data_IF_583934553824
#
_entry.id   IF_583934553824
#
_cell.length_a   1.000
_cell.length_b   1.000
_cell.length_c   1.000
_cell.angle_alpha   90.00
_cell.angle_beta   90.00
_cell.angle_gamma   90.00
#
_symmetry.space_group_name_H-M   'P 1'
#
loop_
_entity.id
_entity.type
_entity.pdbx_description
1 polymer ?
#
# COMPACT_ATOMS: atom_id res chain seq x y z
N UNK A 1 13.31 5.30 -24.48
CA UNK A 1 12.69 6.76 -25.11
C UNK A 1 11.77 7.58 -23.84
N UNK A 2 12.30 8.29 -23.26
CA UNK A 2 12.24 9.05 -22.22
C UNK A 2 10.81 10.03 -22.71
N UNK A 3 9.67 10.05 -21.66
CA UNK A 3 8.31 10.61 -22.58
C UNK A 3 8.15 11.97 -21.17
N UNK A 4 8.56 13.05 -21.45
CA UNK A 4 8.69 14.05 -20.75
C UNK A 4 7.25 15.00 -20.76
N UNK A 5 6.71 14.97 -19.47
CA UNK A 5 5.45 14.83 -19.01
C UNK A 5 5.08 16.79 -19.50
N UNK A 6 5.58 17.58 -19.90
CA UNK A 6 5.58 18.61 -20.36
C UNK A 6 5.23 18.56 -22.13
N UNK A 7 4.96 17.43 -22.83
CA UNK A 7 4.71 17.23 -24.07
C UNK A 7 3.31 17.19 -24.47
N UNK A 8 2.93 17.83 -25.22
CA UNK A 8 1.25 17.85 -25.81
C UNK A 8 1.44 16.39 -25.86
N UNK A 9 0.44 15.75 -25.02
CA UNK A 9 -0.24 14.23 -24.75
C UNK A 9 -1.66 14.09 -26.01
N UNK A 10 -0.93 13.08 -26.88
CA UNK A 10 -1.72 12.53 -27.94
C UNK A 10 -3.02 11.17 -26.91
N UNK A 11 -4.04 11.11 -27.33
CA UNK A 11 -4.34 10.16 -26.68
C UNK A 11 -3.86 9.03 -26.74
N UNK A 12 -3.21 8.37 -27.88
CA UNK A 12 -2.32 7.23 -28.30
C UNK A 12 -0.88 6.80 -27.17
N UNK A 13 -0.50 8.41 -26.96
CA UNK A 13 0.90 7.62 -26.56
C UNK A 13 0.14 7.70 -24.76
N UNK A 14 -0.88 9.05 -23.95
CA UNK A 14 -1.39 8.71 -23.02
C UNK A 14 -1.57 6.85 -22.45
N UNK A 15 -2.26 6.46 -23.37
CA UNK A 15 -3.09 4.78 -23.45
C UNK A 15 -1.90 4.20 -23.48
N UNK A 16 -0.46 3.93 -24.45
CA UNK A 16 0.78 3.55 -24.16
C UNK A 16 1.72 3.60 -22.95
N UNK A 17 1.61 4.96 -22.29
CA UNK A 17 1.98 5.35 -21.01
C UNK A 17 1.21 4.30 -19.52
N UNK A 18 0.05 4.93 -19.94
CA UNK A 18 -0.90 3.65 -18.56
C UNK A 18 -0.72 2.54 -18.54
N UNK A 19 -0.80 1.49 -20.64
CA UNK A 19 -0.84 -0.04 -20.41
C UNK A 19 -0.34 -0.82 -19.61
N UNK A 20 1.18 -0.71 -19.11
CA UNK A 20 2.09 -1.56 -18.04
C UNK A 20 1.15 -0.73 -17.31
N UNK A 21 0.39 -0.22 -16.71
CA UNK A 21 -0.11 -0.32 -15.37
C UNK A 21 -1.37 -0.55 -15.26
N UNK A 22 -2.32 -0.66 -16.28
CA UNK A 22 -3.61 -1.79 -16.24
C UNK A 22 -3.03 -3.25 -16.33
N UNK A 23 -2.17 -3.45 -17.29
CA UNK A 23 -1.93 -5.44 -16.96
C UNK A 23 -1.65 -5.02 -15.62
N UNK A 24 -0.74 -4.58 -15.05
CA UNK A 24 -0.31 -4.78 -14.05
C UNK A 24 -1.61 -4.79 -12.37
N UNK A 25 -2.78 -3.80 -13.09
CA UNK A 25 -3.93 -4.21 -11.77
C UNK A 25 -4.59 -5.36 -12.66
N UNK A 26 -4.86 -5.22 -13.56
CA UNK A 26 -5.31 -6.70 -13.91
C UNK A 26 -4.58 -8.23 -13.67
N UNK A 27 -3.26 -8.30 -13.38
CA UNK A 27 -2.52 -9.41 -13.03
C UNK A 27 -2.67 -9.76 -11.23
N UNK A 28 -2.68 -7.95 -10.44
CA UNK A 28 -2.91 -7.86 -9.21
C UNK A 28 -4.62 -8.83 -8.70
N UNK A 29 -5.55 -8.36 -9.59
CA UNK A 29 -6.95 -8.82 -9.31
C UNK A 29 -7.03 -10.57 -9.59
N UNK A 30 -6.52 -11.08 -10.97
CA UNK A 30 -6.25 -12.42 -11.32
C UNK A 30 -5.79 -12.56 -9.86
N UNK A 31 -4.49 -12.20 -9.28
CA UNK A 31 -3.37 -13.13 -7.84
C UNK A 31 -4.77 -12.92 -6.92
N UNK A 32 -5.62 -11.84 -6.57
CA UNK A 32 -6.28 -11.57 -5.45
C UNK A 32 -7.43 -13.05 -5.83
N UNK A 33 -8.00 -13.09 -6.74
CA UNK A 33 -9.19 -14.12 -6.76
C UNK A 33 -8.30 -15.92 -6.85
N UNK A 34 -7.34 -15.80 -7.38
CA UNK A 34 -6.76 -16.73 -7.23
C UNK A 34 -6.17 -17.32 -5.69
N UNK A 35 -5.71 -16.25 -4.69
CA UNK A 35 -5.27 -16.10 -3.39
C UNK A 35 -6.74 -16.66 -2.49
N UNK A 36 -7.86 -16.21 -2.79
CA UNK A 36 -9.11 -16.25 -2.64
C UNK A 36 -9.54 -17.88 -2.55
N UNK A 37 -9.57 -18.57 -3.65
CA UNK A 37 -10.14 -20.01 -3.86
C UNK A 37 -9.09 -20.86 -3.53
N UNK A 38 -7.69 -20.80 -3.19
CA UNK A 38 -6.84 -21.00 -2.61
C UNK A 38 -7.29 -21.21 -0.79
N UNK A 39 -7.47 -20.30 -0.55
CA UNK A 39 -7.77 -19.94 0.98
C UNK A 39 -8.72 -20.20 1.16
N UNK A 40 -9.68 -20.83 0.19
CA UNK A 40 -11.00 -21.34 0.72
C UNK A 40 -11.34 -22.66 0.84
N UNK A 41 -10.65 -23.14 -0.21
CA UNK A 41 -10.26 -24.84 -0.11
C UNK A 41 -9.10 -25.57 0.47
N UNK A 42 -8.23 -24.82 0.73
CA UNK A 42 -7.12 -25.36 1.47
C UNK A 42 -7.09 -25.21 2.90
N UNK A 43 -7.61 -24.13 3.26
CA UNK A 43 -7.48 -23.33 4.70
C UNK A 43 -8.75 -23.72 5.40
N UNK A 44 -9.85 -23.54 4.51
CA UNK A 44 -11.24 -23.91 5.22
C UNK A 44 -11.64 -22.48 5.28
N UNK A 45 -13.16 -22.37 5.27
CA UNK A 45 -14.53 -21.36 5.37
C UNK A 45 -14.00 -20.39 6.62
N UNK A 46 -13.70 -21.03 7.88
CA UNK A 46 -13.07 -20.40 8.58
C UNK A 46 -11.52 -18.95 8.85
N UNK A 47 -10.67 -19.52 7.84
CA UNK A 47 -10.30 -18.60 7.83
C UNK A 47 -10.06 -17.21 6.73
N UNK A 48 -11.27 -17.97 5.53
CA UNK A 48 -12.00 -17.14 4.63
C UNK A 48 -12.32 -16.16 5.43
N UNK A 49 -13.00 -16.70 6.17
CA UNK A 49 -13.96 -15.37 7.19
C UNK A 49 -12.77 -14.68 7.90
N UNK A 50 -11.94 -15.17 8.48
CA UNK A 50 -10.65 -14.56 9.26
C UNK A 50 -10.29 -12.94 8.55
N UNK A 51 -9.66 -13.82 7.10
CA UNK A 51 -8.98 -12.77 6.11
C UNK A 51 -10.27 -11.53 6.24
N UNK A 52 -11.62 -11.80 5.49
CA UNK A 52 -12.74 -10.81 5.58
C UNK A 52 -12.90 -9.66 6.42
N UNK A 53 -12.92 -10.22 7.67
CA UNK A 53 -12.97 -9.32 8.66
C UNK A 53 -11.73 -8.55 9.00
N UNK A 54 -10.76 -9.07 8.97
CA UNK A 54 -9.30 -7.97 8.87
C UNK A 54 -8.85 -7.42 7.85
N UNK A 55 -9.14 -7.79 6.97
CA UNK A 55 -8.60 -6.89 5.22
C UNK A 55 -8.96 -5.44 5.49
N UNK A 56 -10.84 -5.08 5.70
CA UNK A 56 -10.99 -3.88 5.40
C UNK A 56 -10.21 -3.17 6.53
N UNK A 57 -10.00 -3.83 7.66
CA UNK A 57 -9.34 -2.85 8.80
C UNK A 57 -8.23 -2.74 8.16
N UNK A 58 -7.21 -3.68 7.53
CA UNK A 58 -5.95 -3.46 7.28
C UNK A 58 -5.95 -2.47 5.84
N UNK A 59 -7.30 -2.10 4.87
CA UNK A 59 -7.54 -1.40 3.88
C UNK A 59 -7.31 0.05 4.20
N UNK A 60 -8.28 0.48 5.47
CA UNK A 60 -8.03 1.69 6.00
C UNK A 60 -6.67 1.97 6.30
N UNK A 61 -6.03 1.23 7.16
CA UNK A 61 -4.80 1.30 7.68
C UNK A 61 -3.85 1.98 6.29
N UNK A 62 -3.89 1.01 5.46
CA UNK A 62 -3.13 1.36 4.04
C UNK A 62 -3.68 2.90 3.61
N UNK A 63 -5.26 3.28 3.39
CA UNK A 63 -5.40 4.20 2.93
C UNK A 63 -4.71 5.63 3.33
N UNK A 64 -4.15 6.00 4.42
CA UNK A 64 -3.22 6.59 5.10
C UNK A 64 -1.84 6.92 4.71
N UNK A 65 -1.25 5.68 4.14
CA UNK A 65 -0.10 5.50 3.50
C UNK A 65 -0.27 5.67 1.97
N UNK A 66 -0.90 5.36 1.56
CA UNK A 66 -1.70 5.83 -0.09
C UNK A 66 -1.87 7.16 -0.19
N UNK A 67 -2.34 7.70 0.48
CA UNK A 67 -3.07 9.29 0.44
C UNK A 67 -1.46 10.10 0.89
N UNK A 68 -0.75 9.74 0.92
CA UNK A 68 0.42 10.16 1.66
C UNK A 68 1.75 9.87 0.45
N UNK A 69 1.65 8.74 -0.03
CA UNK A 69 2.54 8.54 -1.25
C UNK A 69 2.13 8.97 -2.09
N UNK A 70 0.71 9.39 -2.57
CA UNK A 70 0.03 9.45 -3.70
C UNK A 70 0.22 11.16 -3.73
N UNK A 71 -0.23 11.65 -2.99
CA UNK A 71 0.24 13.35 -2.50
C UNK A 71 1.72 13.58 -2.60
N UNK A 72 2.62 13.38 -1.52
CA UNK A 72 4.11 13.57 -1.80
C UNK A 72 4.28 13.54 -3.07
N UNK A 73 4.03 12.30 -3.62
CA UNK A 73 4.57 12.38 -5.51
C UNK A 73 4.68 13.02 -6.07
N UNK A 74 3.47 13.76 -6.37
CA UNK A 74 2.71 14.94 -6.98
C UNK A 74 3.57 15.63 -6.46
N UNK A 75 3.61 16.34 -5.16
CA UNK A 75 4.45 17.84 -4.26
C UNK A 75 6.12 17.45 -5.11
N UNK A 76 6.42 16.03 -5.19
CA UNK A 76 7.37 15.87 -5.53
C UNK A 76 8.30 16.38 -6.91
N UNK A 77 7.03 15.39 -7.64
CA UNK A 77 7.33 15.34 -9.41
C UNK A 77 6.76 17.14 -9.70
N UNK A 78 5.89 17.53 -9.33
CA UNK A 78 6.33 19.57 -9.05
C UNK A 78 7.39 20.11 -9.34
N UNK A 79 7.69 19.95 -8.22
CA UNK A 79 9.03 20.85 -7.95
C UNK A 79 10.24 20.09 -9.39
N UNK A 80 10.75 18.98 -8.97
CA UNK A 80 11.40 18.63 -10.19
C UNK A 80 10.94 19.13 -11.31
N UNK A 81 10.02 19.73 -12.18
CA UNK A 81 9.09 19.96 -13.32
C UNK A 81 9.54 21.36 -13.18
N UNK A 82 9.75 22.22 -11.82
CA UNK A 82 10.40 23.11 -11.72
C UNK A 82 11.55 23.44 -11.53
N UNK A 83 12.73 22.17 -11.87
CA UNK A 83 13.94 22.31 -12.31
C UNK A 83 14.76 22.32 -10.72
N UNK A 84 14.03 22.58 -9.45
CA UNK A 84 14.38 22.67 -8.16
C UNK A 84 15.08 21.50 -7.71
N UNK A 85 15.85 20.56 -7.99
CA UNK A 85 16.20 19.46 -7.32
C UNK A 85 16.66 19.33 -5.83
N UNK A 86 17.33 20.40 -5.50
CA UNK A 86 17.36 20.59 -3.88
C UNK A 86 16.39 20.46 -2.86
N UNK A 87 15.01 21.12 -3.56
CA UNK A 87 13.81 21.61 -2.93
C UNK A 87 12.79 19.94 -3.12
N UNK A 88 13.54 19.01 -4.03
CA UNK A 88 12.81 17.89 -4.59
C UNK A 88 12.84 16.96 -3.46
N UNK A 89 14.39 16.86 -3.49
CA UNK A 89 15.12 15.49 -2.57
C UNK A 89 14.97 16.26 -1.22
N UNK A 90 14.57 17.63 -0.50
CA UNK A 90 14.07 17.57 0.49
C UNK A 90 12.74 17.44 1.01
N UNK A 91 11.72 17.22 -0.06
CA UNK A 91 10.37 17.25 0.08
C UNK A 91 10.54 15.45 0.23
N UNK A 92 11.12 15.45 -0.49
CA UNK A 92 11.07 13.40 -1.02
C UNK A 92 11.35 12.97 0.86
N UNK A 93 12.83 13.70 0.89
CA UNK A 93 13.03 13.04 2.00
C UNK A 93 11.94 13.15 3.98
N UNK A 94 11.20 14.23 3.87
CA UNK A 94 10.20 14.75 4.63
C UNK A 94 9.19 13.63 4.47
N UNK A 95 8.94 13.54 2.87
CA UNK A 95 7.76 12.30 3.05
C UNK A 95 7.73 11.04 3.64
N UNK A 96 9.02 10.51 3.48
CA UNK A 96 9.44 8.98 3.33
C UNK A 96 9.37 9.16 5.04
N UNK A 97 10.30 10.31 5.85
CA UNK A 97 10.09 10.37 7.26
C UNK A 97 8.69 10.26 8.18
N UNK A 98 7.71 10.99 7.22
CA UNK A 98 6.23 11.22 7.93
C UNK A 98 5.72 9.99 7.29
N UNK A 99 5.75 8.98 6.41
CA UNK A 99 5.31 7.97 6.19
C UNK A 99 5.71 6.47 6.86
N UNK A 100 7.34 6.72 7.37
CA UNK A 100 7.66 5.84 8.21
C UNK A 100 7.37 6.37 9.80
N UNK A 101 6.80 7.37 10.04
CA UNK A 101 6.16 7.71 11.88
C UNK A 101 4.83 7.29 12.04
N UNK A 102 4.38 7.51 10.79
CA UNK A 102 3.01 7.38 10.57
C UNK A 102 2.28 5.88 10.77
N UNK A 103 3.53 5.26 9.70
CA UNK A 103 3.01 4.15 9.50
C UNK A 103 3.59 3.04 10.96
N UNK A 104 4.22 3.81 12.20
CA UNK A 104 4.82 2.88 12.65
C UNK A 104 4.23 3.26 14.20
N UNK A 105 3.73 4.52 14.08
CA UNK A 105 2.00 4.72 15.15
C UNK A 105 1.18 3.96 14.52
N UNK A 106 0.61 3.72 13.57
CA UNK A 106 -0.80 3.19 12.79
C UNK A 106 -0.95 1.58 13.44
N UNK A 107 0.70 1.59 13.36
CA UNK A 107 0.90 -0.08 13.41
C UNK A 107 0.84 -0.50 14.86
N UNK A 108 1.74 0.23 16.08
CA UNK A 108 1.98 0.22 17.05
C UNK A 108 0.19 0.52 17.71
N UNK A 109 -0.58 1.22 17.40
CA UNK A 109 -2.06 1.30 17.64
C UNK A 109 -3.06 0.10 17.19
N UNK A 110 -2.56 -0.25 15.83
CA UNK A 110 -3.37 -1.59 15.47
C UNK A 110 -3.02 -2.50 16.09
N UNK A 111 -1.91 -2.96 16.90
CA UNK A 111 -1.35 -3.91 17.49
C UNK A 111 -2.02 -3.65 18.65
N UNK A 112 -2.20 -2.75 19.71
CA UNK A 112 -2.99 -2.78 20.90
C UNK A 112 -4.04 -2.56 20.94
N UNK A 113 -4.74 -2.34 19.82
CA UNK A 113 -6.67 -2.58 19.47
C UNK A 113 -6.48 -3.54 18.72
N UNK A 114 -6.18 -4.33 18.17
CA UNK A 114 -6.27 -5.68 17.45
C UNK A 114 -7.57 -6.00 17.84
N UNK A 115 -7.60 -6.87 19.11
CA UNK A 115 -8.99 -7.52 19.71
C UNK A 115 -10.23 -6.50 19.74
N UNK A 116 -10.22 -4.94 19.99
CA UNK A 116 -11.39 -4.53 20.27
C UNK A 116 -11.88 -4.14 18.45
N UNK A 117 -10.97 -3.71 17.69
CA UNK A 117 -11.04 -3.19 16.43
C UNK A 117 -11.97 -5.01 15.73
N UNK A 118 -11.34 -6.20 15.30
CA UNK A 118 -11.81 -7.07 15.15
C UNK A 118 -13.42 -7.61 16.26
N UNK A 119 -13.38 -7.26 16.82
CA UNK A 119 -14.95 -7.47 17.92
C UNK A 119 -15.75 -6.12 17.18
N UNK A 120 -15.60 -5.39 16.54
CA UNK A 120 -16.73 -4.07 16.63
C UNK A 120 -16.60 -4.72 14.60
N UNK A 121 -15.79 -5.18 14.13
CA UNK A 121 -15.49 -5.86 12.61
C UNK A 121 -16.88 -6.88 12.60
N UNK A 122 -16.99 -7.52 13.58
CA UNK A 122 -17.80 -8.76 13.56
C UNK A 122 -17.30 -9.76 14.19
N UNK A 123 -16.09 -10.27 14.48
CA UNK A 123 -15.11 -11.47 14.55
C UNK A 123 -15.89 -11.94 16.29
N UNK A 124 -16.24 -13.50 15.57
CA UNK A 124 -16.94 -14.04 16.89
C UNK A 124 -15.70 -14.88 17.77
N UNK A 125 -16.18 -15.13 18.94
CA UNK A 125 -14.66 -15.92 19.81
C UNK A 125 -14.12 -16.99 19.50
N UNK A 126 -14.85 -17.62 18.17
CA UNK A 126 -14.62 -19.11 17.46
C UNK A 126 -13.55 -17.82 16.43
N UNK A 127 -13.89 -17.17 16.29
CA UNK A 127 -12.52 -16.70 14.56
C UNK A 127 -11.84 -15.81 15.36
N UNK A 128 -12.17 -15.48 16.50
CA UNK A 128 -11.03 -14.05 17.55
C UNK A 128 -9.41 -14.90 16.99
N UNK A 129 -9.50 -16.20 16.93
CA UNK A 129 -8.32 -16.63 17.43
C UNK A 129 -7.27 -16.25 15.75
N UNK A 130 -7.91 -16.65 14.71
CA UNK A 130 -7.76 -16.40 13.41
C UNK A 130 -7.65 -15.34 12.91
N UNK A 131 -8.36 -14.48 13.36
CA UNK A 131 -8.33 -13.19 12.87
C UNK A 131 -7.38 -12.33 13.87
N UNK A 132 -6.62 -12.82 14.58
CA UNK A 132 -5.48 -12.22 15.62
C UNK A 132 -4.21 -12.86 14.83
N UNK A 133 -3.87 -14.11 14.65
CA UNK A 133 -3.20 -14.27 14.02
C UNK A 133 -2.84 -14.14 12.40
N UNK A 134 -3.65 -13.63 11.66
CA UNK A 134 -3.80 -13.16 10.49
C UNK A 134 -3.21 -11.44 10.55
N UNK A 135 -4.25 -11.17 11.35
CA UNK A 135 -4.10 -9.73 11.70
C UNK A 135 -2.45 -8.88 12.13
N UNK A 136 -2.30 -10.00 12.78
CA UNK A 136 -0.25 -10.20 13.64
C UNK A 136 0.01 -10.33 12.00
N UNK A 137 0.32 -10.99 11.63
CA UNK A 137 1.16 -10.90 10.43
C UNK A 137 1.05 -10.46 9.19
N UNK A 138 0.24 -9.90 9.33
CA UNK A 138 -0.14 -8.41 7.91
C UNK A 138 0.16 -7.51 8.56
N UNK A 139 0.15 -6.76 10.00
CA UNK A 139 0.38 -6.01 10.51
C UNK A 139 2.22 -5.90 10.70
N UNK A 140 2.75 -7.21 10.82
CA UNK A 140 4.34 -7.13 10.78
C UNK A 140 4.95 -7.13 9.44
N UNK A 141 4.15 -7.34 8.58
CA UNK A 141 5.32 -7.57 7.45
C UNK A 141 5.22 -5.88 6.88
N UNK A 142 3.99 -5.17 6.83
CA UNK A 142 3.99 -3.85 6.29
C UNK A 142 5.34 -3.01 6.62
N UNK A 143 5.52 -3.12 7.64
CA UNK A 143 6.26 -2.10 8.08
C UNK A 143 8.37 -2.89 7.12
N UNK A 144 8.48 -3.36 7.05
CA UNK A 144 9.29 -4.07 5.78
C UNK A 144 8.85 -4.03 4.61
N UNK A 145 8.13 -3.93 4.16
CA UNK A 145 7.18 -3.63 3.19
C UNK A 145 7.32 -2.34 2.21
N UNK A 146 6.64 -1.50 3.25
CA UNK A 146 7.09 -0.08 3.42
C UNK A 146 8.49 0.64 3.19
N UNK A 147 9.42 0.08 4.23
CA UNK A 147 11.09 0.62 4.03
C UNK A 147 11.17 -0.01 2.28
N UNK A 148 11.07 -1.02 2.35
CA UNK A 148 11.52 -2.10 0.75
C UNK A 148 11.04 -0.95 -0.11
N UNK A 149 9.79 -0.50 -0.29
CA UNK A 149 9.40 0.18 -1.16
C UNK A 149 9.93 1.43 -1.13
N UNK A 150 10.23 2.06 -0.33
CA UNK A 150 10.67 3.35 0.04
C UNK A 150 12.41 3.42 -0.56
N UNK A 151 12.94 2.18 -0.09
CA UNK A 151 14.21 2.17 -0.84
C UNK A 151 14.85 2.13 -1.88
N UNK A 152 13.72 1.08 -3.02
CA UNK A 152 13.72 0.90 -4.23
C UNK A 152 13.45 2.28 -5.02
N UNK A 153 12.53 3.17 -4.52
CA UNK A 153 12.32 4.52 -4.75
C UNK A 153 13.53 5.60 -5.00
N UNK A 154 14.56 5.27 -3.83
CA UNK A 154 15.18 6.07 -3.27
C UNK A 154 16.46 5.79 -4.50
N UNK A 155 16.62 4.55 -4.55
CA UNK A 155 17.43 4.19 -5.92
C UNK A 155 17.53 4.35 -7.36
N UNK A 156 15.88 4.32 -7.58
CA UNK A 156 15.52 4.78 -8.52
C UNK A 156 15.91 6.26 -9.07
N UNK A 157 15.89 7.03 -8.39
CA UNK A 157 15.93 8.69 -8.44
C UNK A 157 17.13 9.15 -8.37
N UNK A 158 17.89 8.17 -7.85
CA UNK A 158 19.75 8.35 -8.13
C UNK A 158 20.33 8.41 -9.44
N UNK A 159 19.35 7.93 -10.46
CA UNK A 159 19.90 6.93 -11.67
C UNK A 159 19.36 8.49 -12.50
#
# INVERSE_FOLDING_TARGET
MQIRLSDHFSYKRLLRFTFPSIIMMVISSIYSVVDGLFVSNLVGDLALSAVNIVFPVAMIIGAFGFMLGTGGSAIVARTLGQKEKELADRYFSMIIFSVILLGAILSFFSLVFLKPILRMAGASDLLMKDCISYGTDVYKRQLPDTLQIAAVKTAHIQM
#
